data_IF_399906524833
#
_entry.id   IF_399906524833
#
_cell.length_a   1.000
_cell.length_b   1.000
_cell.length_c   1.000
_cell.angle_alpha   90.00
_cell.angle_beta   90.00
_cell.angle_gamma   90.00
#
_symmetry.space_group_name_H-M   'P 1'
#
loop_
_entity.id
_entity.type
_entity.pdbx_description
1 polymer ?
#
# COMPACT_ATOMS: atom_id res chain seq x y z
N UNK A 1 11.00 3.26 -27.80
CA UNK A 1 10.60 3.63 -28.62
C UNK A 1 10.49 2.64 -29.86
N UNK A 2 9.39 1.65 -29.72
CA UNK A 2 8.61 0.57 -29.88
C UNK A 2 7.49 1.43 -31.04
N UNK A 3 7.31 0.87 -32.47
CA UNK A 3 6.16 1.43 -32.88
C UNK A 3 4.77 1.18 -32.21
N UNK A 4 4.04 1.93 -32.13
CA UNK A 4 2.44 1.68 -31.58
C UNK A 4 2.69 2.99 -30.69
N UNK A 5 1.47 3.92 -30.76
CA UNK A 5 0.29 4.34 -29.77
C UNK A 5 0.76 5.99 -29.63
N UNK A 6 0.78 6.85 -30.37
CA UNK A 6 0.92 8.15 -30.16
C UNK A 6 0.67 9.40 -31.52
N UNK A 7 -0.58 8.77 -31.85
CA UNK A 7 -0.91 9.13 -33.44
C UNK A 7 -1.81 10.25 -33.31
N UNK A 8 -1.58 11.49 -32.32
CA UNK A 8 -2.11 12.77 -32.64
C UNK A 8 -1.08 13.99 -31.78
N UNK A 9 -0.71 14.96 -32.68
CA UNK A 9 0.47 15.71 -32.34
C UNK A 9 2.14 15.25 -32.90
N UNK A 10 2.25 14.98 -33.70
CA UNK A 10 3.76 15.27 -34.49
C UNK A 10 4.24 16.81 -33.94
N UNK A 11 4.85 16.88 -33.85
CA UNK A 11 5.95 18.34 -33.07
C UNK A 11 6.06 18.83 -34.71
N UNK A 12 5.18 19.78 -34.79
CA UNK A 12 5.55 20.14 -36.81
C UNK A 12 6.64 21.33 -36.53
N UNK A 13 7.33 21.90 -35.11
CA UNK A 13 8.09 22.87 -34.88
C UNK A 13 8.81 23.13 -33.66
N UNK A 14 10.37 23.10 -33.56
CA UNK A 14 10.47 23.29 -31.88
C UNK A 14 11.51 24.82 -32.38
N UNK A 15 10.76 25.70 -31.94
CA UNK A 15 11.53 27.36 -31.47
C UNK A 15 11.86 27.38 -30.24
N UNK A 16 12.97 27.58 -30.04
CA UNK A 16 13.63 28.45 -28.94
C UNK A 16 13.68 29.99 -28.46
N UNK A 17 12.65 30.14 -27.56
CA UNK A 17 12.17 31.63 -27.36
C UNK A 17 13.50 32.46 -26.22
N UNK A 18 14.01 33.22 -26.64
CA UNK A 18 15.27 33.92 -25.84
C UNK A 18 13.96 34.40 -23.82
N UNK A 19 14.27 33.76 -22.99
CA UNK A 19 13.47 33.62 -21.62
C UNK A 19 14.52 34.84 -20.58
N UNK A 20 13.85 35.69 -20.27
CA UNK A 20 14.63 36.53 -19.18
C UNK A 20 13.36 36.50 -17.91
N UNK A 21 14.11 35.77 -17.48
CA UNK A 21 13.20 35.52 -15.66
C UNK A 21 14.09 34.24 -14.82
N UNK A 22 13.61 34.46 -14.16
CA UNK A 22 13.93 33.46 -12.82
C UNK A 22 12.99 31.56 -13.18
N UNK A 23 14.21 31.30 -13.52
CA UNK A 23 13.61 29.76 -13.29
C UNK A 23 14.34 28.93 -11.99
N UNK A 24 13.08 28.77 -11.35
CA UNK A 24 12.89 28.23 -10.37
C UNK A 24 13.56 27.00 -9.93
N UNK A 25 14.50 26.50 -9.67
CA UNK A 25 15.28 24.91 -9.59
C UNK A 25 14.41 24.96 -7.60
N UNK A 26 13.28 23.56 -7.69
CA UNK A 26 12.90 23.11 -6.75
C UNK A 26 13.99 22.62 -6.53
N UNK A 27 15.18 22.55 -5.85
CA UNK A 27 16.31 21.98 -5.30
C UNK A 27 15.79 21.13 -3.97
N UNK A 28 15.61 19.96 -3.86
CA UNK A 28 15.70 19.07 -2.78
C UNK A 28 17.24 18.52 -2.46
N UNK A 29 17.99 19.49 -1.64
CA UNK A 29 19.24 18.40 -1.43
C UNK A 29 20.64 19.27 -2.17
N UNK A 30 20.50 20.05 -2.80
CA UNK A 30 21.69 21.36 -3.26
C UNK A 30 22.43 20.74 -4.29
N UNK A 31 21.94 19.97 -5.41
CA UNK A 31 22.56 19.41 -6.73
C UNK A 31 21.21 19.70 -7.47
N UNK A 32 21.27 20.55 -8.69
CA UNK A 32 20.40 20.34 -9.94
C UNK A 32 20.42 18.98 -10.68
N UNK A 33 19.31 18.43 -10.68
CA UNK A 33 19.20 17.06 -10.91
C UNK A 33 18.08 17.77 -12.57
N UNK A 34 19.00 17.95 -13.47
CA UNK A 34 18.63 17.36 -14.84
C UNK A 34 20.18 17.13 -15.82
N UNK A 35 19.56 15.61 -16.04
CA UNK A 35 20.43 14.71 -16.90
C UNK A 35 20.02 13.27 -17.54
N UNK A 36 19.45 13.55 -18.84
CA UNK A 36 19.72 12.57 -19.51
C UNK A 36 20.89 12.35 -19.96
N UNK A 37 21.37 10.88 -20.09
CA UNK A 37 22.70 10.03 -19.96
C UNK A 37 23.49 10.06 -18.57
N UNK A 38 23.13 8.67 -18.02
CA UNK A 38 23.94 8.31 -16.89
C UNK A 38 22.30 8.20 -15.97
N UNK A 39 21.17 7.32 -16.44
CA UNK A 39 20.29 7.51 -15.95
C UNK A 39 19.92 5.69 -14.94
N UNK A 40 19.55 5.89 -13.88
CA UNK A 40 19.05 4.89 -12.91
C UNK A 40 17.53 5.06 -13.25
N UNK A 41 16.87 4.45 -14.03
CA UNK A 41 15.65 4.02 -14.24
C UNK A 41 15.02 3.33 -13.44
N UNK A 42 14.42 3.34 -12.06
CA UNK A 42 13.68 2.18 -11.31
C UNK A 42 12.33 2.24 -12.14
N UNK A 43 11.48 1.05 -12.32
CA UNK A 43 10.44 0.76 -12.91
C UNK A 43 8.78 1.67 -12.90
N UNK A 44 9.20 2.42 -12.13
CA UNK A 44 8.01 3.43 -11.23
C UNK A 44 8.03 4.73 -11.77
N UNK A 45 9.34 5.18 -12.02
CA UNK A 45 10.02 6.75 -12.50
C UNK A 45 10.02 7.16 -13.96
N UNK A 46 9.37 7.91 -14.52
CA UNK A 46 9.87 8.87 -15.64
C UNK A 46 10.69 9.52 -15.57
N UNK A 47 11.60 10.23 -16.71
CA UNK A 47 12.12 11.57 -16.69
C UNK A 47 11.26 12.62 -17.34
N UNK A 48 11.37 13.80 -16.33
CA UNK A 48 10.30 14.92 -16.98
C UNK A 48 11.10 15.11 -18.21
N UNK A 49 10.69 14.77 -19.70
CA UNK A 49 10.72 14.90 -21.15
C UNK A 49 10.96 16.13 -21.78
N UNK A 50 9.18 16.31 -21.29
CA UNK A 50 8.85 17.75 -21.71
C UNK A 50 8.17 18.41 -20.51
N UNK A 51 8.08 19.65 -20.26
CA UNK A 51 7.77 20.42 -19.80
C UNK A 51 6.92 21.40 -20.01
N UNK A 52 5.44 21.62 -19.43
CA UNK A 52 3.72 22.29 -19.83
C UNK A 52 4.67 23.57 -19.25
N UNK A 53 4.38 24.66 -20.20
CA UNK A 53 4.61 26.03 -19.56
C UNK A 53 3.54 26.93 -18.95
N UNK A 54 2.22 26.20 -19.46
CA UNK A 54 0.86 26.47 -19.33
C UNK A 54 -0.17 25.30 -18.75
N UNK A 55 -1.13 25.75 -18.18
CA UNK A 55 -2.41 25.08 -17.88
C UNK A 55 -2.93 25.20 -18.92
N UNK A 56 -3.87 24.07 -19.72
CA UNK A 56 -5.21 23.88 -20.79
C UNK A 56 -5.82 23.50 -19.76
N UNK A 57 -7.08 23.61 -19.78
CA UNK A 57 -7.77 23.04 -18.81
C UNK A 57 -8.33 21.85 -19.42
N UNK A 58 -8.33 21.93 -20.59
CA UNK A 58 -8.78 20.86 -21.74
C UNK A 58 -7.78 19.65 -22.00
N UNK A 59 -6.90 20.35 -21.45
CA UNK A 59 -5.59 19.13 -22.09
C UNK A 59 -5.05 18.20 -20.43
N UNK A 60 -5.78 18.49 -19.48
CA UNK A 60 -5.57 18.25 -17.95
C UNK A 60 -6.54 16.82 -17.57
N UNK A 61 -6.28 16.12 -17.40
CA UNK A 61 -7.10 14.96 -16.35
C UNK A 61 -8.73 15.02 -16.04
N UNK A 62 -9.35 14.43 -16.73
CA UNK A 62 -10.73 13.92 -16.92
C UNK A 62 -11.32 14.52 -15.59
N UNK A 63 -11.22 14.00 -13.92
CA UNK A 63 -11.11 13.68 -13.54
C UNK A 63 -11.00 15.38 -12.79
N UNK A 64 -10.35 16.03 -13.40
CA UNK A 64 -10.72 17.26 -12.52
C UNK A 64 -11.79 18.15 -13.29
N UNK A 65 -12.38 18.05 -14.14
CA UNK A 65 -13.54 18.45 -14.79
C UNK A 65 -14.70 17.92 -14.55
N UNK A 66 -14.85 16.89 -13.10
CA UNK A 66 -16.07 16.52 -12.37
C UNK A 66 -15.96 17.31 -11.05
N UNK A 67 -15.17 18.34 -10.95
CA UNK A 67 -15.07 19.38 -9.55
C UNK A 67 -15.80 20.30 -9.53
N UNK A 68 -16.79 20.08 -8.56
CA UNK A 68 -18.57 21.34 -8.39
C UNK A 68 -17.64 22.68 -7.64
N UNK A 69 -18.32 23.16 -8.59
CA UNK A 69 -17.49 24.57 -8.31
C UNK A 69 -18.63 26.29 -7.67
N UNK A 70 -19.69 25.55 -7.09
CA UNK A 70 -21.00 25.71 -6.02
C UNK A 70 -20.42 26.56 -4.69
N UNK A 71 -21.03 27.30 -4.29
CA UNK A 71 -21.03 27.97 -3.13
C UNK A 71 -21.96 26.93 -1.80
N UNK A 72 -23.11 26.76 -2.58
CA UNK A 72 -24.21 26.10 -2.10
C UNK A 72 -24.86 24.79 -3.17
N UNK A 73 -25.58 23.93 -2.25
CA UNK A 73 -26.02 23.32 -3.52
C UNK A 73 -27.49 23.31 -3.79
N UNK A 74 -28.03 23.45 -4.78
CA UNK A 74 -29.60 23.59 -4.89
C UNK A 74 -30.19 22.53 -4.28
N UNK A 75 -31.34 23.39 -3.71
CA UNK A 75 -32.49 22.91 -2.57
C UNK A 75 -33.08 21.32 -3.86
N UNK A 76 -33.08 21.33 -5.01
CA UNK A 76 -33.56 19.77 -5.75
C UNK A 76 -32.57 18.75 -5.59
N UNK A 77 -31.10 19.51 -5.55
CA UNK A 77 -30.10 18.08 -5.53
C UNK A 77 -30.15 17.21 -4.05
N UNK A 78 -30.96 18.04 -2.82
CA UNK A 78 -30.70 17.84 -2.04
C UNK A 78 -32.14 17.08 -2.15
N UNK A 79 -33.15 17.28 -2.04
CA UNK A 79 -34.66 16.66 -2.12
C UNK A 79 -34.22 15.04 -3.66
N UNK A 80 -33.79 15.38 -4.55
CA UNK A 80 -33.37 14.04 -5.34
C UNK A 80 -32.47 12.55 -4.84
N UNK A 81 -31.49 13.19 -3.70
CA UNK A 81 -30.85 12.53 -2.79
C UNK A 81 -32.01 11.11 -2.26
N UNK A 82 -33.22 12.23 -1.69
CA UNK A 82 -33.84 11.23 -1.04
C UNK A 82 -34.64 10.00 -1.87
N UNK A 83 -34.91 10.22 -2.79
CA UNK A 83 -35.15 9.43 -3.51
C UNK A 83 -34.27 8.24 -4.54
N UNK A 84 -32.84 8.32 -3.94
CA UNK A 84 -31.49 7.57 -4.07
C UNK A 84 -31.41 7.66 -5.80
N UNK A 85 -31.68 9.08 -6.37
CA UNK A 85 -31.56 8.93 -7.76
C UNK A 85 -29.82 8.79 -8.09
N UNK A 86 -29.70 8.50 -9.50
CA UNK A 86 -28.02 8.16 -9.47
C UNK A 86 -28.16 9.53 -10.25
N UNK A 87 -26.73 10.29 -9.96
CA UNK A 87 -26.23 11.25 -10.57
C UNK A 87 -26.85 11.58 -12.18
N UNK A 88 -26.30 10.09 -12.85
CA UNK A 88 -26.84 10.66 -14.32
C UNK A 88 -28.27 11.33 -14.36
N UNK A 89 -29.41 10.52 -13.47
CA UNK A 89 -30.55 10.67 -13.63
C UNK A 89 -31.24 12.10 -12.77
N UNK A 90 -30.22 13.17 -12.61
CA UNK A 90 -30.73 14.37 -11.62
C UNK A 90 -31.03 15.24 -12.64
N UNK A 91 -32.08 15.97 -12.61
CA UNK A 91 -32.55 16.56 -13.89
C UNK A 91 -31.82 18.27 -12.79
N UNK A 92 -30.96 18.48 -12.09
CA UNK A 92 -30.87 19.70 -11.67
C UNK A 92 -29.44 19.81 -12.00
N UNK A 93 -29.05 20.88 -12.28
CA UNK A 93 -28.16 21.70 -13.30
C UNK A 93 -27.19 21.64 -12.00
N UNK A 94 -25.64 20.99 -11.52
CA UNK A 94 -25.01 21.17 -10.87
C UNK A 94 -23.66 22.44 -11.64
N UNK A 95 -23.41 22.76 -11.30
CA UNK A 95 -22.14 23.62 -11.89
C UNK A 95 -20.88 22.96 -11.80
N UNK A 96 -20.33 22.73 -12.57
CA UNK A 96 -19.01 21.63 -13.06
C UNK A 96 -17.38 22.10 -13.85
N UNK A 97 -16.62 22.11 -13.59
CA UNK A 97 -15.24 22.35 -14.33
C UNK A 97 -15.35 22.36 -15.45
N UNK A 98 -15.89 21.17 -15.94
CA UNK A 98 -16.57 21.16 -17.16
C UNK A 98 -17.13 22.27 -18.04
N UNK A 99 -18.02 22.28 -17.48
CA UNK A 99 -19.01 23.52 -18.27
C UNK A 99 -18.43 24.87 -18.47
N UNK A 100 -17.30 25.33 -17.42
CA UNK A 100 -16.59 26.51 -17.84
C UNK A 100 -15.52 26.18 -19.24
N UNK A 101 -15.33 24.89 -19.36
CA UNK A 101 -13.85 25.07 -20.48
C UNK A 101 -14.44 25.35 -21.38
N UNK A 102 -13.24 26.08 -22.19
CA UNK A 102 -13.53 27.14 -23.58
C UNK A 102 -13.76 28.37 -23.61
N UNK A 103 -14.37 28.67 -21.93
CA UNK A 103 -15.11 30.16 -21.80
C UNK A 103 -14.09 30.75 -20.65
N UNK A 104 -14.56 32.14 -20.73
CA UNK A 104 -13.24 32.88 -19.80
C UNK A 104 -13.49 32.73 -19.12
N UNK A 105 -14.39 31.95 -18.32
CA UNK A 105 -14.39 31.47 -16.53
C UNK A 105 -13.54 29.75 -16.25
N UNK A 106 -12.88 29.60 -17.44
CA UNK A 106 -12.31 27.99 -17.54
C UNK A 106 -11.14 28.62 -16.19
N UNK A 107 -10.39 29.70 -15.77
CA UNK A 107 -9.59 30.02 -14.32
C UNK A 107 -9.76 30.37 -13.37
N UNK A 108 -11.29 30.93 -13.20
CA UNK A 108 -11.80 31.93 -12.73
C UNK A 108 -12.95 31.44 -12.17
N UNK A 109 -13.49 31.93 -10.97
CA UNK A 109 -14.96 31.51 -10.52
C UNK A 109 -15.62 30.73 -9.50
N UNK A 110 -14.07 29.64 -8.92
CA UNK A 110 -14.35 28.45 -8.56
C UNK A 110 -14.73 28.94 -6.96
N UNK A 111 -15.88 28.37 -6.42
CA UNK A 111 -16.42 28.94 -5.25
C UNK A 111 -16.30 27.32 -4.15
N UNK A 112 -15.83 26.96 -3.24
CA UNK A 112 -16.33 26.12 -2.27
C UNK A 112 -17.49 25.87 -1.27
N UNK A 113 -18.11 24.80 -0.92
CA UNK A 113 -19.06 24.73 0.38
C UNK A 113 -19.14 25.02 1.33
N UNK A 114 -17.66 24.61 2.03
CA UNK A 114 -17.41 24.40 3.30
C UNK A 114 -16.10 25.02 3.85
N UNK A 115 -16.07 26.55 4.82
CA UNK A 115 -14.94 26.79 5.22
C UNK A 115 -14.30 26.39 5.85
N UNK A 116 -12.73 26.31 5.81
CA UNK A 116 -11.87 25.76 6.62
C UNK A 116 -11.08 26.65 7.76
N UNK A 117 -10.54 26.26 8.83
CA UNK A 117 -10.19 27.52 9.89
C UNK A 117 -8.58 27.94 9.45
N UNK A 118 -8.38 25.95 8.93
CA UNK A 118 -6.45 26.11 8.48
C UNK A 118 -6.29 25.27 8.36
N UNK A 119 -6.20 25.17 6.52
CA UNK A 119 -5.58 23.51 5.92
C UNK A 119 -4.50 23.24 6.53
N UNK A 120 -3.98 23.15 7.59
CA UNK A 120 -2.81 22.40 7.99
C UNK A 120 -3.13 22.20 9.14
N UNK A 121 -4.26 22.30 10.15
CA UNK A 121 -4.91 22.36 11.32
C UNK A 121 -4.80 20.75 11.72
N UNK A 122 -4.77 19.56 11.02
CA UNK A 122 -4.91 18.95 11.16
C UNK A 122 -3.59 17.79 11.76
N UNK A 123 -3.05 16.74 11.83
CA UNK A 123 -1.63 16.06 12.42
C UNK A 123 -0.92 15.95 10.97
N UNK A 124 0.12 16.34 11.91
CA UNK A 124 1.27 16.42 10.53
C UNK A 124 1.98 14.98 9.97
N UNK A 125 1.57 13.79 11.06
CA UNK A 125 2.49 12.48 10.99
C UNK A 125 0.95 11.76 11.23
N UNK A 126 0.91 10.41 10.31
CA UNK A 126 0.14 9.66 10.67
C UNK A 126 0.29 8.58 11.95
N UNK A 127 -0.47 8.47 12.22
CA UNK A 127 0.06 7.55 13.45
C UNK A 127 0.51 6.43 13.35
N UNK A 128 0.48 5.62 12.69
CA UNK A 128 0.97 4.13 11.63
C UNK A 128 2.44 4.60 11.65
N UNK A 129 2.95 6.00 11.16
CA UNK A 129 4.48 6.02 11.30
C UNK A 129 5.10 5.93 12.41
N UNK A 130 4.46 6.12 13.44
CA UNK A 130 4.76 7.04 15.15
C UNK A 130 4.80 5.62 15.72
N UNK A 131 3.88 4.84 15.42
CA UNK A 131 3.83 3.46 15.77
C UNK A 131 5.29 2.67 15.70
N UNK A 132 5.61 1.30 16.32
CA UNK A 132 7.00 1.27 16.44
C UNK A 132 6.45 -0.17 15.52
N UNK A 133 6.54 -1.36 16.02
CA UNK A 133 6.28 -2.69 15.58
C UNK A 133 4.84 -2.84 15.16
N UNK A 134 4.83 -4.16 14.55
CA UNK A 134 3.52 -4.36 13.91
C UNK A 134 1.97 -4.46 14.98
N UNK A 135 3.21 -5.58 15.98
CA UNK A 135 1.57 -5.84 17.23
C UNK A 135 1.20 -4.99 17.95
N UNK A 136 2.12 -3.38 17.94
CA UNK A 136 1.77 -2.29 18.38
C UNK A 136 0.66 -1.47 17.76
N UNK A 137 0.87 -1.73 15.99
CA UNK A 137 0.40 -1.16 14.98
C UNK A 137 -1.44 -1.69 15.20
N UNK A 138 -1.14 -3.09 14.96
CA UNK A 138 -2.54 -3.92 15.20
C UNK A 138 -3.52 -3.89 16.49
N UNK A 139 -2.70 -3.25 17.61
CA UNK A 139 -3.19 -3.78 18.93
C UNK A 139 -3.93 -2.18 19.01
N UNK A 140 -3.53 -1.15 18.18
CA UNK A 140 -3.64 0.26 18.46
C UNK A 140 -5.06 0.55 17.13
N UNK A 141 -4.86 -0.37 15.80
CA UNK A 141 -5.97 -0.26 14.92
C UNK A 141 -7.51 -1.44 15.58
N UNK A 142 -7.33 -2.33 16.59
CA UNK A 142 -8.18 -2.90 17.10
C UNK A 142 -8.61 -2.18 18.59
N UNK A 143 -7.73 -1.11 19.30
CA UNK A 143 -8.13 -0.48 20.23
C UNK A 143 -9.14 0.49 19.53
N UNK A 144 -9.00 1.03 18.51
CA UNK A 144 -9.54 1.77 17.66
C UNK A 144 -10.95 1.45 17.34
N UNK A 145 -11.39 0.30 17.02
CA UNK A 145 -12.70 -0.79 16.79
C UNK A 145 -13.22 -0.26 17.75
N UNK A 146 -13.13 -0.62 19.07
CA UNK A 146 -13.49 -1.12 20.47
C UNK A 146 -14.01 0.08 20.54
N UNK A 147 -13.45 1.50 20.20
CA UNK A 147 -14.13 2.95 20.59
C UNK A 147 -15.28 3.32 19.59
N UNK A 148 -15.11 2.85 18.05
CA UNK A 148 -15.86 2.81 17.36
C UNK A 148 -17.41 2.58 17.12
N UNK A 149 -17.99 3.72 16.66
CA UNK A 149 -19.28 2.69 16.96
C UNK A 149 -20.09 2.19 15.79
N UNK A 150 -19.79 2.53 14.54
CA UNK A 150 -19.26 2.19 13.59
C UNK A 150 -18.73 1.23 13.15
N UNK A 151 -18.13 0.16 13.51
CA UNK A 151 -17.15 -0.34 13.60
C UNK A 151 -17.10 -1.61 14.51
N UNK A 152 -17.90 -2.67 13.88
CA UNK A 152 -17.52 -4.22 14.35
C UNK A 152 -15.97 -4.81 14.85
N UNK A 153 -15.47 -4.51 16.03
CA UNK A 153 -14.27 -5.15 16.64
C UNK A 153 -14.25 -6.56 16.11
N UNK A 154 -15.48 -7.73 15.67
CA UNK A 154 -15.11 -8.77 15.67
C UNK A 154 -14.92 -9.03 14.31
N UNK A 155 -15.59 -8.57 13.16
CA UNK A 155 -15.37 -8.44 11.93
C UNK A 155 -13.97 -7.94 11.59
N UNK A 156 -13.33 -7.00 12.15
CA UNK A 156 -12.11 -6.58 12.03
C UNK A 156 -11.03 -7.43 12.16
N UNK A 157 -11.00 -8.14 13.49
CA UNK A 157 -10.22 -9.19 13.82
C UNK A 157 -10.18 -10.05 12.92
N UNK A 158 -11.34 -11.05 12.66
CA UNK A 158 -11.69 -11.80 11.54
C UNK A 158 -10.68 -11.44 9.72
N UNK A 159 -11.08 -10.00 9.98
CA UNK A 159 -10.40 -9.99 8.32
C UNK A 159 -9.20 -9.58 8.65
N UNK A 160 -8.49 -9.37 9.14
CA UNK A 160 -7.20 -9.12 9.73
C UNK A 160 -6.26 -10.60 9.74
N UNK A 161 -7.36 -12.04 10.74
CA UNK A 161 -6.87 -13.17 10.68
C UNK A 161 -7.10 -13.27 9.13
N UNK A 162 -7.75 -13.77 8.53
CA UNK A 162 -8.18 -14.32 7.24
C UNK A 162 -7.20 -13.50 6.30
N UNK A 163 -7.19 -12.48 5.76
CA UNK A 163 -7.06 -11.69 4.73
C UNK A 163 -4.80 -11.45 4.73
N UNK A 164 -4.57 -11.42 5.98
CA UNK A 164 -3.38 -10.93 6.42
C UNK A 164 -2.59 -12.19 7.10
N UNK A 165 -3.23 -12.10 8.41
CA UNK A 165 -2.50 -13.92 9.29
C UNK A 165 -2.44 -14.90 8.44
N UNK A 166 -3.62 -15.59 7.99
CA UNK A 166 -3.41 -16.82 7.33
C UNK A 166 -2.79 -17.20 5.86
N UNK A 167 -2.46 -15.98 4.78
CA UNK A 167 -1.91 -16.04 4.19
C UNK A 167 -0.81 -15.76 4.49
N UNK A 168 0.23 -14.84 5.13
CA UNK A 168 1.36 -14.94 5.90
C UNK A 168 2.10 -16.01 6.31
N UNK A 169 1.32 -16.54 7.34
CA UNK A 169 1.50 -17.42 7.80
C UNK A 169 2.10 -19.37 6.89
N UNK A 170 0.49 -19.11 5.89
CA UNK A 170 0.66 -20.36 5.31
C UNK A 170 1.77 -20.13 4.12
N UNK A 171 1.59 -19.19 3.86
CA UNK A 171 2.78 -18.55 2.83
C UNK A 171 4.35 -18.81 2.98
N UNK A 172 4.45 -18.93 4.22
CA UNK A 172 5.76 -18.67 5.05
C UNK A 172 5.99 -20.06 5.52
N UNK A 173 5.19 -21.12 5.52
CA UNK A 173 5.21 -22.20 5.81
C UNK A 173 5.69 -22.88 4.30
N UNK A 174 4.57 -22.64 3.37
CA UNK A 174 5.04 -23.52 2.27
C UNK A 174 6.18 -22.99 1.82
N UNK A 175 6.69 -21.59 2.25
CA UNK A 175 7.74 -21.40 1.43
C UNK A 175 8.83 -21.85 1.89
N UNK A 176 9.37 -22.40 3.45
CA UNK A 176 10.22 -23.41 4.45
C UNK A 176 9.92 -24.44 3.71
N UNK A 177 9.31 -25.35 3.05
CA UNK A 177 8.61 -26.90 3.14
C UNK A 177 9.09 -26.77 1.56
N UNK A 178 9.27 -26.25 0.67
CA UNK A 178 9.82 -25.76 -0.64
C UNK A 178 10.80 -25.10 -0.75
N UNK A 179 11.81 -24.65 0.10
CA UNK A 179 13.01 -24.06 -0.28
C UNK A 179 14.07 -24.51 -0.77
N UNK A 180 15.01 -23.66 -1.24
CA UNK A 180 16.13 -23.87 -1.91
C UNK A 180 16.93 -23.53 -0.82
N UNK A 181 18.30 -24.09 -0.66
CA UNK A 181 19.59 -23.49 0.70
C UNK A 181 20.25 -22.67 -0.60
N UNK A 182 21.07 -22.07 0.57
CA UNK A 182 22.19 -21.24 -0.38
C UNK A 182 23.16 -20.82 0.24
N UNK A 183 24.54 -21.23 -0.28
CA UNK A 183 25.70 -20.74 0.02
C UNK A 183 26.26 -19.43 0.84
N UNK A 184 26.38 -19.47 1.67
CA UNK A 184 26.79 -18.15 2.44
C UNK A 184 28.26 -17.60 1.88
N UNK A 185 29.12 -18.58 1.38
CA UNK A 185 30.71 -17.84 0.66
C UNK A 185 30.39 -18.04 -0.75
N UNK A 186 29.95 -18.64 -1.68
CA UNK A 186 29.69 -18.62 -3.34
C UNK A 186 28.45 -17.69 -3.81
N UNK A 187 27.42 -18.23 -3.19
CA UNK A 187 26.01 -17.67 -3.28
C UNK A 187 25.06 -18.67 -4.07
N UNK A 188 26.00 -20.00 -4.28
CA UNK A 188 24.88 -20.61 -5.26
C UNK A 188 24.20 -21.03 -4.41
N UNK A 189 22.78 -21.57 -5.12
CA UNK A 189 21.49 -22.32 -4.45
C UNK A 189 21.82 -23.67 -5.08
N UNK A 190 21.10 -24.16 -3.79
CA UNK A 190 20.78 -25.97 -3.90
C UNK A 190 19.23 -26.41 -3.54
N UNK A 191 19.19 -26.93 -4.80
CA UNK A 191 17.33 -27.45 -4.71
C UNK A 191 17.65 -28.54 -3.46
N UNK A 192 18.00 -28.90 -2.86
CA UNK A 192 18.64 -29.66 -1.52
C UNK A 192 19.63 -29.81 -1.24
N UNK A 193 19.88 -29.98 0.21
CA UNK A 193 21.29 -29.23 0.99
C UNK A 193 22.24 -30.53 0.43
N UNK A 194 23.43 -30.26 0.55
CA UNK A 194 24.82 -31.22 0.31
C UNK A 194 24.35 -32.47 1.65
N UNK A 195 24.63 -33.87 1.66
CA UNK A 195 24.96 -34.39 2.67
C UNK A 195 25.82 -34.08 3.73
N UNK A 196 27.04 -33.54 2.92
CA UNK A 196 28.43 -33.09 3.62
C UNK A 196 27.94 -31.95 4.33
N UNK A 197 27.08 -31.59 4.67
CA UNK A 197 26.69 -30.19 5.04
C UNK A 197 27.38 -28.63 4.60
N UNK A 198 28.41 -28.78 3.75
CA UNK A 198 28.94 -28.01 3.09
C UNK A 198 29.41 -27.75 1.41
N UNK A 199 29.15 -26.60 1.36
CA UNK A 199 29.15 -25.85 0.10
C UNK A 199 29.96 -27.38 -0.73
N UNK A 200 30.03 -27.85 -2.26
CA UNK A 200 30.60 -28.26 -2.47
C UNK A 200 32.10 -27.42 -3.96
N UNK A 201 31.52 -26.20 -3.75
CA UNK A 201 32.32 -25.28 -4.64
C UNK A 201 32.88 -24.70 -4.02
N UNK A 202 32.94 -23.67 -2.80
CA UNK A 202 33.91 -23.45 -1.99
C UNK A 202 33.70 -23.85 -0.42
N UNK A 203 33.22 -24.73 -0.35
CA UNK A 203 33.29 -25.37 1.63
C UNK A 203 32.99 -24.58 2.39
N UNK A 204 32.18 -23.51 2.10
CA UNK A 204 31.23 -23.01 3.20
C UNK A 204 30.08 -23.13 3.32
N UNK A 205 29.41 -22.80 4.61
CA UNK A 205 28.25 -23.45 5.29
C UNK A 205 26.75 -23.06 3.76
N UNK A 206 26.16 -24.02 4.08
CA UNK A 206 25.06 -23.78 3.25
C UNK A 206 23.58 -24.12 4.28
N UNK A 207 23.21 -22.65 4.21
CA UNK A 207 22.52 -21.70 4.70
C UNK A 207 20.73 -21.87 4.17
N UNK A 208 19.90 -22.29 5.37
CA UNK A 208 18.21 -22.22 4.89
C UNK A 208 17.82 -20.31 4.40
N UNK A 209 17.28 -20.46 3.65
CA UNK A 209 16.35 -18.94 3.18
C UNK A 209 15.56 -18.86 3.63
N UNK A 210 14.86 -19.28 4.60
CA UNK A 210 13.33 -19.18 5.36
C UNK A 210 13.62 -20.02 6.24
N UNK A 211 14.00 -19.54 7.35
CA UNK A 211 13.48 -19.73 9.08
C UNK A 211 12.77 -20.05 9.31
N UNK A 212 12.66 -21.14 10.74
CA UNK A 212 11.52 -21.27 11.55
C UNK A 212 10.48 -19.88 12.17
N UNK A 213 11.64 -19.07 12.67
CA UNK A 213 11.30 -17.52 12.93
C UNK A 213 10.14 -17.19 12.35
N UNK A 214 10.45 -17.01 10.93
CA UNK A 214 9.70 -16.23 9.67
C UNK A 214 8.11 -16.90 9.74
N UNK A 215 8.40 -18.27 9.86
CA UNK A 215 7.02 -19.26 10.10
C UNK A 215 6.38 -18.84 11.30
N UNK A 216 6.35 -18.82 12.50
CA UNK A 216 6.20 -18.63 13.98
C UNK A 216 5.92 -17.38 13.55
N UNK A 217 6.13 -16.38 13.39
CA UNK A 217 6.30 -14.64 14.04
C UNK A 217 4.70 -14.50 14.17
N UNK A 218 4.06 -14.73 13.62
CA UNK A 218 2.77 -14.14 13.88
C UNK A 218 1.33 -15.09 14.78
N UNK A 219 2.01 -16.54 14.48
CA UNK A 219 0.77 -17.39 15.08
C UNK A 219 0.69 -16.93 16.59
N UNK A 220 1.21 -16.77 17.24
CA UNK A 220 0.72 -16.30 18.82
C UNK A 220 -0.23 -14.93 18.96
N UNK A 221 0.49 -13.89 17.88
CA UNK A 221 -0.47 -12.90 17.72
C UNK A 221 -1.89 -12.94 16.81
N UNK A 222 -1.92 -13.87 15.86
CA UNK A 222 -3.05 -14.41 15.60
C UNK A 222 -4.62 -14.82 16.02
N UNK A 223 -3.87 -16.29 17.28
CA UNK A 223 -4.23 -16.70 18.55
C UNK A 223 -4.78 -15.92 19.36
N UNK A 224 -4.25 -15.08 20.03
CA UNK A 224 -4.42 -14.16 21.04
C UNK A 224 -5.73 -13.18 20.65
N UNK A 225 -5.51 -12.60 19.11
CA UNK A 225 -6.36 -11.33 18.81
C UNK A 225 -7.80 -12.78 18.30
N UNK A 226 -7.46 -13.97 17.83
CA UNK A 226 -9.20 -14.88 17.65
C UNK A 226 -9.41 -15.00 19.14
N UNK A 227 -8.95 -14.86 20.29
CA UNK A 227 -9.52 -15.02 21.48
C UNK A 227 -10.23 -13.99 21.94
N UNK A 228 -9.16 -12.97 22.08
CA UNK A 228 -9.66 -11.34 23.15
C UNK A 228 -11.04 -10.61 22.18
N UNK A 229 -10.95 -11.10 20.52
CA UNK A 229 -11.86 -9.99 19.68
C UNK A 229 -12.75 -10.93 19.76
N UNK A 230 -13.05 -12.35 19.67
CA UNK A 230 -14.59 -13.04 20.00
C UNK A 230 -14.62 -13.77 18.24
N UNK A 231 -13.44 -13.93 17.64
CA UNK A 231 -13.41 -14.17 16.30
C UNK A 231 -14.53 -15.87 16.12
N UNK A 232 -15.19 -16.19 14.92
CA UNK A 232 -15.42 -17.12 14.42
C UNK A 232 -14.76 -18.16 14.97
N UNK A 233 -15.97 -19.88 15.55
CA UNK A 233 -15.09 -20.71 15.79
C UNK A 233 -14.36 -21.62 14.63
N UNK A 234 -15.00 -21.67 13.70
CA UNK A 234 -13.86 -21.79 12.81
C UNK A 234 -12.42 -21.12 12.39
N UNK A 235 -11.80 -19.85 12.37
CA UNK A 235 -11.15 -18.93 12.55
C UNK A 235 -10.27 -19.91 13.57
N UNK A 236 -10.97 -19.69 14.33
CA UNK A 236 -9.89 -20.16 15.82
C UNK A 236 -9.50 -21.75 15.47
N UNK A 237 -10.18 -22.61 15.16
CA UNK A 237 -9.87 -24.05 14.80
C UNK A 237 -9.10 -24.05 13.79
N UNK A 238 -8.79 -23.14 12.37
CA UNK A 238 -8.06 -22.76 11.54
C UNK A 238 -6.66 -22.78 11.84
N UNK A 239 -6.30 -21.42 13.20
CA UNK A 239 -5.43 -21.47 13.40
C UNK A 239 -4.96 -22.72 14.26
N UNK A 240 -5.38 -23.37 15.51
CA UNK A 240 -4.93 -24.47 15.89
C UNK A 240 -4.45 -25.13 15.07
N UNK A 241 -5.45 -25.86 14.02
CA UNK A 241 -4.63 -27.16 13.01
C UNK A 241 -3.72 -26.17 12.71
N UNK A 242 -2.98 -24.92 11.89
CA UNK A 242 -2.09 -24.37 11.49
C UNK A 242 -0.75 -24.80 12.89
N UNK A 243 -1.16 -24.07 13.92
CA UNK A 243 -0.23 -24.20 15.00
C UNK A 243 0.24 -25.60 15.07
N UNK A 244 -0.80 -26.69 15.52
CA UNK A 244 -0.23 -27.70 15.39
C UNK A 244 0.63 -28.56 14.42
N UNK A 245 0.44 -27.72 13.02
CA UNK A 245 0.91 -28.48 11.97
C UNK A 245 2.41 -27.51 12.21
N UNK A 246 2.73 -26.55 12.61
CA UNK A 246 4.28 -25.90 12.81
C UNK A 246 4.96 -26.74 13.43
N UNK A 247 4.13 -26.79 15.00
CA UNK A 247 4.86 -27.86 15.80
C UNK A 247 5.45 -29.00 15.45
N UNK A 248 4.17 -29.76 15.47
CA UNK A 248 5.04 -31.38 14.30
C UNK A 248 6.20 -30.53 13.14
N UNK A 249 6.21 -30.28 12.41
CA UNK A 249 7.00 -29.23 11.75
C UNK A 249 8.29 -29.28 12.37
N UNK A 250 8.72 -29.14 13.40
CA UNK A 250 9.60 -28.20 13.70
C UNK A 250 9.93 -29.28 15.15
N UNK A 251 9.56 -30.30 15.91
CA UNK A 251 9.40 -30.90 16.90
C UNK A 251 10.29 -31.86 16.69
N UNK A 252 11.81 -31.11 17.53
CA UNK A 252 13.21 -31.85 17.36
C UNK A 252 12.65 -33.40 18.37
N UNK A 253 13.28 -34.13 18.09
CA UNK A 253 12.94 -35.61 18.63
C UNK A 253 14.53 -35.90 19.89
N UNK A 254 15.38 -34.65 19.31
CA UNK A 254 17.01 -34.78 20.07
C UNK A 254 16.59 -33.75 21.43
N UNK A 255 15.44 -33.45 21.52
CA UNK A 255 16.02 -31.98 22.73
C UNK A 255 14.61 -31.96 23.52
N UNK A 256 14.21 -32.63 24.56
CA UNK A 256 13.22 -32.21 25.33
C UNK A 256 13.98 -32.34 26.48
N UNK A 257 14.21 -31.07 26.91
CA UNK A 257 14.31 -30.31 28.32
C UNK A 257 12.90 -30.76 29.00
N UNK A 258 12.45 -31.64 29.47
CA UNK A 258 11.18 -32.14 30.29
C UNK A 258 11.68 -31.48 31.75
N UNK A 259 11.02 -30.61 32.02
CA UNK A 259 10.64 -29.68 33.45
C UNK A 259 10.48 -30.97 34.56
N UNK A 260 10.77 -31.04 35.35
CA UNK A 260 10.45 -31.29 37.10
C UNK A 260 8.62 -31.70 37.00
N UNK A 261 8.35 -30.45 36.03
CA UNK A 261 6.67 -30.05 36.77
C UNK A 261 5.99 -30.81 35.73
N UNK A 262 6.67 -31.82 34.10
CA UNK A 262 6.17 -32.75 33.32
C UNK A 262 5.96 -33.99 33.91
N UNK A 263 6.50 -34.47 35.12
CA UNK A 263 6.27 -35.78 35.65
C UNK A 263 5.96 -35.64 37.10
N UNK A 264 4.87 -34.77 37.53
CA UNK A 264 4.12 -34.62 39.06
C UNK A 264 2.71 -34.38 38.38
#
# INVERSE_FOLDING_TARGET
>A
LVEGDLAYLRVESVESVPYEGYLYDFQVGGEPVFAADWLYAHNSMDAPLVMSSRIDPAEIDDEAHNVDVTTEYPLAFYEATREQLSPDELDVEMELIEDNLGTPGEYEGFAHSHDTSDIAAGPDLSAYKTLGDMQEKMDAQLALSRRLRAVDETDVAERIIEYHFLPDLLGNLKAFASQEFRCRGCGTSYRRAPLTGTCPNCGDEVSLTVYEGAVTKYMDTAIRVAEEFGAQEYTKQRLEILEQRIERLFEDDTNKQSGIADFM
#
